data_IF_390261238519
#
_entry.id   IF_390261238519
#
_cell.length_a   1.000
_cell.length_b   1.000
_cell.length_c   1.000
_cell.angle_alpha   90.00
_cell.angle_beta   90.00
_cell.angle_gamma   90.00
#
_symmetry.space_group_name_H-M   'P 1'
#
loop_
_entity.id
_entity.type
_entity.pdbx_description
1 polymer ?
2 non-polymer ?
3 non-polymer ?
4 water ?
#
# COMPACT_ATOMS: atom_id res chain seq x y z
N UNK A 11 18.63 -12.37 -8.85
CA UNK A 11 17.69 -11.81 -9.87
C UNK A 11 18.07 -12.33 -11.25
N UNK A 12 17.05 -12.63 -12.08
CA UNK A 12 17.23 -12.99 -13.47
C UNK A 12 17.67 -11.77 -14.28
N UNK A 13 18.73 -11.95 -15.08
CA UNK A 13 19.16 -10.94 -16.03
C UNK A 13 18.41 -11.17 -17.35
N UNK A 14 17.75 -10.14 -17.87
CA UNK A 14 16.94 -10.27 -19.06
C UNK A 14 17.65 -9.53 -20.19
N UNK A 15 17.71 -10.16 -21.38
CA UNK A 15 18.39 -9.53 -22.50
C UNK A 15 17.49 -8.44 -23.07
N UNK A 16 18.01 -7.24 -23.43
CA UNK A 16 17.14 -6.16 -23.92
C UNK A 16 16.28 -6.48 -25.14
N UNK A 17 16.72 -7.44 -25.96
CA UNK A 17 16.00 -7.81 -27.16
C UNK A 17 14.69 -8.50 -26.80
N UNK A 18 14.55 -8.95 -25.54
CA UNK A 18 13.35 -9.64 -25.08
C UNK A 18 12.29 -8.66 -24.56
N UNK A 19 12.60 -7.36 -24.50
CA UNK A 19 11.71 -6.36 -23.90
C UNK A 19 11.32 -5.31 -24.92
N UNK A 20 10.01 -5.03 -25.05
CA UNK A 20 9.54 -3.88 -25.80
C UNK A 20 8.74 -2.95 -24.88
N UNK A 21 9.15 -1.68 -24.81
CA UNK A 21 8.38 -0.63 -24.15
C UNK A 21 7.30 -0.11 -25.11
N UNK A 22 6.17 0.34 -24.55
CA UNK A 22 5.00 0.65 -25.38
C UNK A 22 4.35 1.97 -24.94
N UNK A 23 4.07 2.11 -23.65
CA UNK A 23 3.32 3.25 -23.14
C UNK A 23 3.87 3.63 -21.77
N UNK A 24 4.02 4.93 -21.54
CA UNK A 24 4.43 5.42 -20.23
C UNK A 24 3.23 5.31 -19.29
N UNK A 25 3.42 4.65 -18.15
CA UNK A 25 2.40 4.54 -17.12
C UNK A 25 2.92 5.18 -15.83
N UNK A 26 4.06 5.88 -15.93
CA UNK A 26 4.70 6.49 -14.78
C UNK A 26 6.01 7.16 -15.15
N UNK A 31 14.13 8.62 -14.79
CA UNK A 31 13.50 7.37 -15.26
C UNK A 31 11.99 7.50 -15.45
N UNK A 32 11.43 6.59 -16.26
CA UNK A 32 10.00 6.46 -16.44
C UNK A 32 9.63 5.01 -16.15
N UNK A 33 8.34 4.75 -15.97
CA UNK A 33 7.81 3.41 -15.94
C UNK A 33 6.96 3.24 -17.18
N UNK A 34 7.21 2.16 -17.93
CA UNK A 34 6.42 1.83 -19.11
C UNK A 34 5.62 0.56 -18.87
N UNK A 35 4.50 0.44 -19.61
CA UNK A 35 3.93 -0.86 -19.89
C UNK A 35 4.63 -1.39 -21.15
N UNK A 36 4.92 -2.68 -21.15
CA UNK A 36 5.56 -3.29 -22.30
C UNK A 36 5.28 -4.78 -22.37
N UNK A 37 6.07 -5.46 -23.19
CA UNK A 37 5.91 -6.87 -23.45
C UNK A 37 7.26 -7.52 -23.24
N UNK A 38 7.25 -8.72 -22.65
CA UNK A 38 8.45 -9.50 -22.40
C UNK A 38 8.32 -10.83 -23.15
N UNK A 39 9.36 -11.19 -23.90
CA UNK A 39 9.43 -12.43 -24.65
C UNK A 39 9.55 -13.62 -23.68
N UNK A 46 4.75 -14.06 -25.24
CA UNK A 46 4.93 -12.66 -24.77
C UNK A 46 3.96 -12.42 -23.62
N UNK A 47 4.46 -11.83 -22.52
CA UNK A 47 3.64 -11.45 -21.37
C UNK A 47 3.70 -9.93 -21.18
N UNK A 48 2.61 -9.26 -20.76
CA UNK A 48 2.68 -7.84 -20.39
C UNK A 48 3.54 -7.66 -19.14
N UNK A 49 4.30 -6.56 -19.11
CA UNK A 49 5.14 -6.24 -17.97
C UNK A 49 5.11 -4.75 -17.71
N UNK A 50 5.52 -4.37 -16.48
CA UNK A 50 5.88 -3.01 -16.20
C UNK A 50 7.40 -2.91 -16.16
N UNK A 51 7.92 -1.77 -16.62
CA UNK A 51 9.34 -1.59 -16.89
C UNK A 51 9.78 -0.24 -16.34
N UNK A 52 10.66 -0.27 -15.36
CA UNK A 52 11.18 0.95 -14.78
C UNK A 52 12.60 1.16 -15.26
N UNK A 53 12.91 2.37 -15.77
CA UNK A 53 14.23 2.66 -16.33
C UNK A 53 15.05 3.57 -15.40
N UNK A 54 16.37 3.48 -15.54
CA UNK A 54 17.31 4.40 -14.90
C UNK A 54 18.14 5.10 -15.99
N UNK A 55 18.01 6.42 -16.05
CA UNK A 55 18.58 7.23 -17.12
C UNK A 55 20.06 7.52 -16.87
N UNK A 56 20.76 7.86 -17.95
CA UNK A 56 22.21 8.06 -17.98
C UNK A 56 22.62 9.16 -17.02
N UNK A 57 23.78 8.97 -16.37
CA UNK A 57 24.29 9.96 -15.44
C UNK A 57 23.82 9.73 -14.01
N UNK A 58 23.07 8.64 -13.77
CA UNK A 58 22.69 8.28 -12.42
C UNK A 58 23.93 8.19 -11.54
N UNK A 59 23.76 8.57 -10.26
CA UNK A 59 24.81 8.52 -9.25
C UNK A 59 24.96 7.09 -8.73
N UNK A 60 26.02 6.89 -7.94
CA UNK A 60 26.23 5.65 -7.23
C UNK A 60 25.03 5.36 -6.33
N UNK A 61 24.57 6.36 -5.57
CA UNK A 61 23.44 6.18 -4.66
C UNK A 61 22.20 5.74 -5.45
N UNK A 62 21.94 6.39 -6.60
CA UNK A 62 20.79 6.05 -7.43
C UNK A 62 20.89 4.58 -7.85
N UNK A 63 22.09 4.15 -8.24
CA UNK A 63 22.27 2.80 -8.76
C UNK A 63 22.02 1.78 -7.65
N UNK A 64 22.55 2.06 -6.46
CA UNK A 64 22.39 1.15 -5.34
C UNK A 64 20.91 1.09 -4.93
N UNK A 65 20.23 2.24 -4.93
CA UNK A 65 18.81 2.29 -4.59
C UNK A 65 18.00 1.55 -5.66
N UNK A 66 18.37 1.72 -6.94
CA UNK A 66 17.58 1.19 -8.03
C UNK A 66 17.72 -0.32 -8.10
N UNK A 67 18.97 -0.80 -8.15
CA UNK A 67 19.24 -2.23 -8.15
C UNK A 67 18.87 -2.83 -6.79
N UNK A 68 18.95 -2.00 -5.74
CA UNK A 68 18.56 -2.40 -4.39
C UNK A 68 17.11 -2.84 -4.34
N UNK A 69 16.24 -2.08 -5.02
CA UNK A 69 14.81 -2.33 -5.09
C UNK A 69 14.60 -3.69 -5.74
N UNK A 70 15.28 -3.94 -6.86
CA UNK A 70 15.18 -5.23 -7.53
C UNK A 70 15.69 -6.34 -6.61
N UNK A 71 16.80 -6.10 -5.90
CA UNK A 71 17.37 -7.10 -5.01
C UNK A 71 16.36 -7.54 -3.94
N UNK A 72 15.72 -6.56 -3.31
CA UNK A 72 14.71 -6.80 -2.27
C UNK A 72 13.54 -7.57 -2.87
N UNK A 73 13.00 -7.11 -4.01
CA UNK A 73 11.86 -7.78 -4.63
C UNK A 73 12.17 -9.22 -5.00
N UNK A 74 13.40 -9.45 -5.49
CA UNK A 74 13.87 -10.78 -5.83
C UNK A 74 13.93 -11.73 -4.62
N UNK A 75 13.97 -11.19 -3.40
CA UNK A 75 14.04 -12.01 -2.19
C UNK A 75 12.66 -12.55 -1.81
N UNK A 76 11.59 -12.02 -2.44
CA UNK A 76 10.22 -12.28 -2.02
C UNK A 76 9.51 -13.17 -3.02
N UNK A 77 8.68 -14.08 -2.51
CA UNK A 77 7.84 -14.91 -3.35
C UNK A 77 6.50 -15.07 -2.65
N UNK A 78 5.53 -14.19 -2.97
CA UNK A 78 4.27 -14.21 -2.27
C UNK A 78 3.19 -13.64 -3.19
N UNK A 79 2.01 -14.25 -3.16
CA UNK A 79 0.87 -13.86 -3.96
C UNK A 79 0.55 -12.36 -3.92
N UNK A 80 0.78 -11.72 -2.76
CA UNK A 80 0.34 -10.35 -2.52
C UNK A 80 1.52 -9.36 -2.53
N UNK A 81 2.61 -9.73 -3.22
CA UNK A 81 3.79 -8.90 -3.38
C UNK A 81 4.14 -8.94 -4.86
N UNK A 82 4.30 -7.74 -5.44
CA UNK A 82 4.59 -7.63 -6.87
C UNK A 82 5.79 -8.52 -7.22
N UNK A 83 5.63 -9.26 -8.31
CA UNK A 83 6.63 -10.22 -8.76
C UNK A 83 7.60 -9.55 -9.71
N UNK A 84 8.89 -9.78 -9.44
CA UNK A 84 9.98 -9.35 -10.31
C UNK A 84 10.17 -10.40 -11.40
N UNK A 85 10.12 -9.97 -12.67
CA UNK A 85 10.47 -10.83 -13.79
C UNK A 85 12.00 -10.87 -13.92
N UNK A 86 12.64 -9.71 -13.82
CA UNK A 86 14.09 -9.63 -13.85
C UNK A 86 14.60 -8.21 -14.03
N UNK A 87 15.90 -8.08 -14.33
CA UNK A 87 16.55 -6.79 -14.45
C UNK A 87 17.38 -6.78 -15.72
N UNK A 88 17.55 -5.59 -16.27
CA UNK A 88 18.62 -5.35 -17.23
C UNK A 88 19.64 -4.47 -16.54
N UNK A 89 20.80 -5.05 -16.24
CA UNK A 89 21.87 -4.34 -15.55
C UNK A 89 23.17 -4.30 -16.36
N UNK A 90 23.30 -5.15 -17.41
CA UNK A 90 24.51 -5.25 -18.21
C UNK A 90 24.48 -4.26 -19.37
N UNK A 91 23.29 -3.73 -19.66
CA UNK A 91 23.10 -2.78 -20.73
C UNK A 91 22.41 -1.54 -20.16
N UNK A 92 22.57 -0.41 -20.86
CA UNK A 92 22.01 0.86 -20.43
C UNK A 92 20.97 1.28 -21.47
N UNK A 93 19.84 1.92 -21.09
CA UNK A 93 19.50 2.18 -19.69
C UNK A 93 19.12 0.91 -18.92
N UNK A 94 19.46 0.89 -17.62
CA UNK A 94 19.15 -0.26 -16.78
C UNK A 94 17.65 -0.30 -16.55
N UNK A 95 17.10 -1.50 -16.32
CA UNK A 95 15.66 -1.67 -16.19
C UNK A 95 15.31 -2.68 -15.11
N UNK A 96 14.21 -2.43 -14.41
CA UNK A 96 13.51 -3.41 -13.59
C UNK A 96 12.21 -3.79 -14.30
N UNK A 97 11.96 -5.10 -14.40
CA UNK A 97 10.83 -5.62 -15.14
C UNK A 97 9.97 -6.44 -14.17
N UNK A 98 8.70 -6.02 -14.01
CA UNK A 98 7.79 -6.68 -13.10
C UNK A 98 6.58 -7.20 -13.85
N UNK A 99 5.77 -8.02 -13.16
CA UNK A 99 4.46 -8.37 -13.68
C UNK A 99 3.65 -7.08 -13.89
N UNK A 100 2.69 -7.13 -14.81
CA UNK A 100 1.85 -5.97 -15.10
C UNK A 100 0.50 -6.16 -14.41
N UNK A 101 0.03 -5.11 -13.72
CA UNK A 101 -1.19 -5.21 -12.93
C UNK A 101 -2.23 -4.38 -13.69
N UNK A 102 -3.24 -5.07 -14.25
CA UNK A 102 -4.10 -4.49 -15.26
C UNK A 102 -4.95 -3.32 -14.75
N UNK A 103 -5.24 -3.26 -13.44
CA UNK A 103 -6.08 -2.23 -12.88
C UNK A 103 -5.29 -1.12 -12.18
N UNK A 104 -3.96 -1.20 -12.20
CA UNK A 104 -3.15 -0.11 -11.71
C UNK A 104 -3.23 0.09 -10.19
N UNK A 105 -2.98 1.34 -9.78
CA UNK A 105 -2.89 1.69 -8.38
C UNK A 105 -4.29 1.68 -7.75
N UNK A 106 -4.34 1.11 -6.55
CA UNK A 106 -5.56 0.90 -5.81
C UNK A 106 -6.30 2.21 -5.48
N UNK A 107 -5.58 3.29 -5.12
CA UNK A 107 -6.26 4.53 -4.78
C UNK A 107 -7.09 5.08 -5.95
N UNK A 108 -6.46 5.19 -7.13
CA UNK A 108 -7.12 5.68 -8.31
C UNK A 108 -8.20 4.70 -8.76
N UNK A 109 -7.93 3.40 -8.65
CA UNK A 109 -8.89 2.38 -9.04
C UNK A 109 -10.19 2.53 -8.22
N UNK A 110 -10.07 2.65 -6.89
CA UNK A 110 -11.22 2.75 -6.00
C UNK A 110 -12.04 3.99 -6.40
N UNK A 111 -11.36 5.11 -6.63
CA UNK A 111 -12.03 6.38 -6.91
C UNK A 111 -12.78 6.32 -8.22
N UNK A 112 -12.25 5.55 -9.19
CA UNK A 112 -12.90 5.43 -10.50
C UNK A 112 -13.95 4.34 -10.52
N UNK A 113 -14.06 3.54 -9.45
CA UNK A 113 -15.00 2.42 -9.37
C UNK A 113 -15.91 2.58 -8.16
N UNK A 114 -16.20 3.84 -7.80
CA UNK A 114 -16.86 4.11 -6.54
C UNK A 114 -18.19 3.37 -6.47
N UNK A 115 -18.36 2.56 -5.43
CA UNK A 115 -19.60 1.84 -5.15
C UNK A 115 -19.81 0.57 -5.96
N UNK A 116 -18.83 0.14 -6.78
CA UNK A 116 -19.04 -0.94 -7.74
C UNK A 116 -18.72 -2.33 -7.21
N UNK A 117 -18.20 -2.47 -5.98
CA UNK A 117 -17.88 -3.78 -5.42
C UNK A 117 -18.79 -4.12 -4.24
N UNK A 118 -18.81 -5.40 -3.87
CA UNK A 118 -19.48 -5.83 -2.67
C UNK A 118 -18.57 -5.59 -1.47
N UNK A 119 -19.17 -5.56 -0.28
CA UNK A 119 -18.41 -5.43 0.95
C UNK A 119 -17.46 -6.62 1.09
N UNK A 120 -17.88 -7.82 0.67
CA UNK A 120 -17.03 -8.98 0.74
C UNK A 120 -15.81 -8.83 -0.16
N UNK A 121 -16.00 -8.27 -1.36
CA UNK A 121 -14.88 -8.00 -2.26
C UNK A 121 -13.90 -7.02 -1.60
N UNK A 122 -14.39 -5.92 -1.03
CA UNK A 122 -13.53 -4.93 -0.39
C UNK A 122 -12.72 -5.60 0.73
N UNK A 123 -13.41 -6.40 1.58
CA UNK A 123 -12.70 -7.06 2.67
C UNK A 123 -11.66 -8.06 2.14
N UNK A 124 -11.97 -8.77 1.05
CA UNK A 124 -11.03 -9.67 0.43
C UNK A 124 -9.79 -8.93 -0.09
N UNK A 125 -9.96 -7.71 -0.59
CA UNK A 125 -8.81 -6.91 -0.98
C UNK A 125 -7.91 -6.66 0.23
N UNK A 126 -8.51 -6.28 1.35
CA UNK A 126 -7.75 -5.96 2.54
C UNK A 126 -7.06 -7.21 3.07
N UNK A 127 -7.71 -8.38 2.99
CA UNK A 127 -7.05 -9.61 3.45
C UNK A 127 -5.78 -9.84 2.64
N UNK A 128 -5.85 -9.65 1.33
CA UNK A 128 -4.70 -9.80 0.43
C UNK A 128 -3.55 -8.87 0.82
N UNK A 129 -3.87 -7.58 1.03
CA UNK A 129 -2.85 -6.63 1.45
C UNK A 129 -2.24 -7.06 2.79
N UNK A 130 -3.08 -7.47 3.76
CA UNK A 130 -2.55 -7.86 5.06
C UNK A 130 -1.65 -9.09 4.94
N UNK A 131 -2.00 -10.04 4.06
CA UNK A 131 -1.19 -11.23 3.88
C UNK A 131 0.18 -10.87 3.31
N UNK A 132 0.20 -9.96 2.34
CA UNK A 132 1.45 -9.42 1.80
C UNK A 132 2.29 -8.77 2.89
N UNK A 133 1.64 -7.94 3.71
CA UNK A 133 2.35 -7.22 4.76
C UNK A 133 2.85 -8.18 5.84
N UNK A 134 2.07 -9.20 6.20
CA UNK A 134 2.55 -10.17 7.19
C UNK A 134 3.84 -10.80 6.69
N UNK A 135 3.85 -11.17 5.40
CA UNK A 135 5.01 -11.79 4.80
C UNK A 135 6.21 -10.83 4.85
N UNK A 136 6.02 -9.57 4.46
CA UNK A 136 7.11 -8.60 4.51
C UNK A 136 7.62 -8.47 5.94
N UNK A 137 6.71 -8.31 6.91
CA UNK A 137 7.11 -8.12 8.31
C UNK A 137 7.93 -9.31 8.79
N UNK A 138 7.46 -10.52 8.45
CA UNK A 138 8.13 -11.72 8.92
C UNK A 138 9.47 -11.94 8.19
N UNK A 139 9.62 -11.38 6.98
CA UNK A 139 10.89 -11.38 6.26
C UNK A 139 11.81 -10.25 6.70
N UNK A 140 11.40 -9.54 7.77
CA UNK A 140 12.20 -8.50 8.39
C UNK A 140 12.30 -7.27 7.50
N UNK A 141 11.22 -6.96 6.77
CA UNK A 141 11.12 -5.78 5.94
C UNK A 141 10.03 -4.83 6.44
N UNK A 142 10.42 -3.60 6.77
CA UNK A 142 9.51 -2.53 7.13
C UNK A 142 9.30 -1.65 5.91
N UNK A 143 8.03 -1.48 5.51
CA UNK A 143 7.73 -0.83 4.25
C UNK A 143 7.91 0.68 4.34
N UNK A 144 7.37 1.27 5.42
CA UNK A 144 7.45 2.69 5.77
C UNK A 144 6.50 3.57 4.96
N UNK A 145 5.92 3.06 3.86
CA UNK A 145 5.15 3.91 2.95
C UNK A 145 3.94 3.14 2.46
N UNK A 146 3.27 2.42 3.36
CA UNK A 146 2.09 1.66 2.96
C UNK A 146 0.88 2.62 2.88
N UNK A 147 0.22 2.60 1.72
CA UNK A 147 -0.87 3.48 1.35
C UNK A 147 -1.51 2.86 0.12
N UNK A 148 -2.77 3.19 -0.17
CA UNK A 148 -3.44 2.63 -1.33
C UNK A 148 -2.69 3.01 -2.62
N UNK A 149 -2.00 4.16 -2.66
CA UNK A 149 -1.28 4.58 -3.85
C UNK A 149 -0.13 3.64 -4.18
N UNK A 150 0.33 2.85 -3.19
CA UNK A 150 1.46 1.95 -3.33
C UNK A 150 1.03 0.47 -3.37
N UNK A 151 -0.27 0.23 -3.62
CA UNK A 151 -0.84 -1.09 -3.83
C UNK A 151 -1.32 -1.15 -5.28
N UNK A 152 -1.10 -2.29 -5.94
CA UNK A 152 -1.55 -2.48 -7.31
C UNK A 152 -2.58 -3.61 -7.39
N UNK A 153 -3.44 -3.54 -8.41
CA UNK A 153 -4.61 -4.41 -8.50
C UNK A 153 -4.62 -5.10 -9.86
N UNK A 154 -4.77 -6.43 -9.87
CA UNK A 154 -4.81 -7.17 -11.13
C UNK A 154 -6.25 -7.46 -11.54
N UNK A 155 -6.41 -8.15 -12.67
CA UNK A 155 -7.72 -8.44 -13.24
C UNK A 155 -8.45 -9.55 -12.46
N UNK A 156 -7.83 -10.13 -11.42
CA UNK A 156 -8.54 -11.01 -10.49
C UNK A 156 -8.90 -10.29 -9.19
N UNK A 157 -8.69 -8.96 -9.16
CA UNK A 157 -8.92 -8.08 -8.01
C UNK A 157 -7.91 -8.36 -6.89
N UNK A 158 -6.82 -9.03 -7.23
CA UNK A 158 -5.77 -9.32 -6.27
C UNK A 158 -5.00 -8.03 -6.06
N UNK A 159 -4.85 -7.65 -4.79
CA UNK A 159 -4.06 -6.50 -4.38
C UNK A 159 -2.66 -6.93 -3.95
N UNK A 160 -1.64 -6.24 -4.46
CA UNK A 160 -0.25 -6.57 -4.19
C UNK A 160 0.51 -5.31 -3.75
N UNK A 161 1.29 -5.49 -2.69
CA UNK A 161 2.14 -4.43 -2.19
C UNK A 161 3.22 -4.16 -3.24
N UNK A 162 3.43 -2.87 -3.52
CA UNK A 162 4.47 -2.41 -4.42
C UNK A 162 5.21 -1.25 -3.75
N UNK A 163 6.22 -0.72 -4.43
CA UNK A 163 7.03 0.39 -3.94
C UNK A 163 8.00 -0.08 -2.85
N UNK A 164 9.11 -0.66 -3.28
CA UNK A 164 10.19 -1.09 -2.41
C UNK A 164 11.40 -0.19 -2.61
N UNK A 165 11.15 1.06 -3.03
CA UNK A 165 12.21 2.06 -3.13
C UNK A 165 12.95 2.23 -1.80
N UNK A 166 14.28 2.36 -1.89
CA UNK A 166 15.14 2.40 -0.72
C UNK A 166 15.17 3.80 -0.11
N UNK A 167 15.05 4.85 -0.94
CA UNK A 167 15.30 6.22 -0.51
C UNK A 167 14.01 6.99 -0.26
N UNK A 168 13.54 6.98 0.99
CA UNK A 168 12.27 7.59 1.36
C UNK A 168 12.48 8.51 2.57
N UNK A 169 11.92 9.72 2.52
CA UNK A 169 11.96 10.67 3.62
C UNK A 169 10.53 11.01 4.04
N UNK A 170 10.30 11.29 5.32
CA UNK A 170 9.01 11.78 5.78
C UNK A 170 8.84 13.22 5.30
N UNK A 171 7.67 13.56 4.78
CA UNK A 171 7.44 14.91 4.28
C UNK A 171 7.48 15.88 5.46
N UNK A 172 7.88 17.13 5.20
CA UNK A 172 7.92 18.18 6.22
C UNK A 172 9.07 17.94 7.20
N UNK A 173 10.00 17.05 6.86
CA UNK A 173 11.13 16.75 7.74
C UNK A 173 12.08 17.95 7.71
N UNK A 174 12.34 18.62 8.87
CA UNK A 174 13.31 19.72 8.90
C UNK A 174 14.70 19.29 8.39
N UNK A 175 15.19 18.14 8.87
CA UNK A 175 16.50 17.62 8.51
C UNK A 175 16.53 17.36 6.99
N UNK A 183 11.47 10.18 -2.55
CA UNK A 183 10.02 9.98 -2.36
C UNK A 183 9.57 10.37 -0.96
N UNK A 184 8.56 11.23 -0.87
CA UNK A 184 8.09 11.74 0.41
C UNK A 184 7.05 10.77 0.98
N UNK A 185 7.24 10.37 2.24
CA UNK A 185 6.25 9.59 2.95
C UNK A 185 5.24 10.57 3.57
N UNK A 186 3.92 10.46 3.28
CA UNK A 186 2.96 11.40 3.84
C UNK A 186 2.68 11.20 5.32
N UNK A 187 2.65 12.32 6.03
CA UNK A 187 2.39 12.37 7.45
C UNK A 187 1.12 11.59 7.83
N UNK A 188 0.03 11.77 7.08
CA UNK A 188 -1.27 11.35 7.58
C UNK A 188 -1.49 9.84 7.37
N UNK A 189 -0.52 9.12 6.78
CA UNK A 189 -0.55 7.66 6.75
C UNK A 189 0.40 7.07 7.78
N UNK A 190 1.15 7.91 8.49
CA UNK A 190 2.28 7.47 9.28
C UNK A 190 1.95 7.43 10.78
N UNK A 191 2.49 6.42 11.49
CA UNK A 191 2.22 6.24 12.90
C UNK A 191 2.87 7.36 13.71
N UNK A 192 2.28 7.72 14.87
CA UNK A 192 2.85 8.79 15.71
C UNK A 192 4.33 8.62 16.04
N UNK A 193 4.77 7.39 16.39
CA UNK A 193 6.15 7.19 16.85
C UNK A 193 7.11 7.36 15.68
N UNK A 194 6.65 7.04 14.47
CA UNK A 194 7.49 7.22 13.31
C UNK A 194 7.68 8.71 13.02
N UNK A 195 6.62 9.51 13.17
CA UNK A 195 6.70 10.94 13.05
C UNK A 195 7.57 11.56 14.16
N UNK A 196 7.24 11.26 15.41
CA UNK A 196 7.82 11.97 16.55
C UNK A 196 9.28 11.61 16.78
N UNK A 197 9.67 10.33 16.62
CA UNK A 197 11.04 9.98 16.90
C UNK A 197 11.66 9.01 15.89
N UNK A 198 11.10 8.94 14.69
CA UNK A 198 11.69 8.23 13.57
C UNK A 198 11.74 6.71 13.78
N UNK A 199 10.78 6.18 14.55
CA UNK A 199 10.76 4.76 14.82
C UNK A 199 9.79 4.08 13.85
N UNK A 200 10.34 3.61 12.72
CA UNK A 200 9.57 2.84 11.77
C UNK A 200 9.78 1.35 12.03
N UNK A 201 8.66 0.63 12.17
CA UNK A 201 8.67 -0.81 12.45
C UNK A 201 7.47 -1.43 11.75
N UNK A 202 7.37 -2.75 11.86
CA UNK A 202 6.17 -3.40 11.36
C UNK A 202 4.91 -2.92 12.09
N UNK A 203 5.04 -2.40 13.32
CA UNK A 203 3.90 -1.85 14.05
C UNK A 203 3.49 -0.47 13.52
N UNK A 204 4.41 0.33 12.97
CA UNK A 204 4.01 1.56 12.30
C UNK A 204 3.37 1.24 10.95
N UNK A 205 3.82 0.14 10.32
CA UNK A 205 3.17 -0.36 9.13
C UNK A 205 1.73 -0.78 9.42
N UNK A 206 1.45 -1.38 10.58
CA UNK A 206 0.08 -1.70 10.96
C UNK A 206 -0.78 -0.43 11.05
N UNK A 207 -0.27 0.64 11.68
CA UNK A 207 -0.99 1.91 11.65
C UNK A 207 -1.39 2.27 10.22
N UNK A 208 -0.39 2.25 9.31
CA UNK A 208 -0.62 2.59 7.93
C UNK A 208 -1.67 1.68 7.31
N UNK A 209 -1.62 0.40 7.65
CA UNK A 209 -2.60 -0.54 7.14
C UNK A 209 -4.02 -0.16 7.58
N UNK A 210 -4.18 0.32 8.83
CA UNK A 210 -5.45 0.81 9.30
C UNK A 210 -5.97 1.95 8.42
N UNK A 211 -5.07 2.86 8.02
CA UNK A 211 -5.44 3.93 7.09
C UNK A 211 -5.85 3.34 5.73
N UNK A 212 -5.09 2.35 5.23
CA UNK A 212 -5.48 1.65 3.99
C UNK A 212 -6.85 0.98 4.10
N UNK A 213 -7.18 0.38 5.25
CA UNK A 213 -8.51 -0.17 5.46
C UNK A 213 -9.57 0.94 5.23
N UNK A 214 -9.34 2.12 5.82
CA UNK A 214 -10.26 3.23 5.67
C UNK A 214 -10.34 3.71 4.21
N UNK A 215 -9.20 3.81 3.52
CA UNK A 215 -9.19 4.11 2.09
C UNK A 215 -10.06 3.12 1.30
N UNK A 216 -9.91 1.82 1.56
CA UNK A 216 -10.62 0.84 0.76
C UNK A 216 -12.12 0.94 1.05
N UNK A 217 -12.49 1.06 2.32
CA UNK A 217 -13.91 1.00 2.67
C UNK A 217 -14.65 2.27 2.26
N UNK A 218 -13.90 3.36 2.02
CA UNK A 218 -14.48 4.62 1.55
C UNK A 218 -14.32 4.83 0.05
N UNK A 219 -13.84 3.82 -0.70
CA UNK A 219 -13.51 3.96 -2.13
C UNK A 219 -12.57 5.12 -2.42
N UNK A 220 -11.53 5.29 -1.59
CA UNK A 220 -10.44 6.21 -1.91
C UNK A 220 -10.65 7.64 -1.42
N UNK A 221 -11.45 7.81 -0.36
CA UNK A 221 -11.57 9.10 0.29
C UNK A 221 -10.19 9.47 0.86
N UNK A 222 -9.88 10.76 0.88
CA UNK A 222 -8.60 11.19 1.42
C UNK A 222 -8.69 11.29 2.94
N UNK A 223 -7.82 10.54 3.67
CA UNK A 223 -7.89 10.54 5.12
C UNK A 223 -7.72 11.96 5.65
N UNK A 224 -8.63 12.31 6.56
CA UNK A 224 -8.67 13.55 7.32
C UNK A 224 -9.02 14.72 6.40
N UNK A 225 -9.46 14.47 5.16
CA UNK A 225 -9.97 15.54 4.30
C UNK A 225 -9.00 16.72 4.24
N UNK A 226 -9.47 17.96 4.51
CA UNK A 226 -8.66 19.12 4.21
C UNK A 226 -7.86 19.56 5.44
N UNK A 227 -7.83 18.73 6.51
CA UNK A 227 -7.01 19.08 7.68
C UNK A 227 -5.56 19.21 7.21
N UNK A 228 -4.83 20.19 7.77
CA UNK A 228 -3.40 20.29 7.51
C UNK A 228 -2.67 19.14 8.23
N UNK A 229 -1.42 18.92 7.85
CA UNK A 229 -0.57 17.96 8.56
C UNK A 229 -0.52 18.26 10.06
N UNK A 230 -0.31 19.52 10.45
CA UNK A 230 -0.26 19.89 11.85
C UNK A 230 -1.58 19.56 12.54
N UNK A 231 -2.70 19.92 11.90
CA UNK A 231 -4.01 19.63 12.44
C UNK A 231 -4.24 18.12 12.63
N UNK A 232 -3.80 17.30 11.69
CA UNK A 232 -3.95 15.85 11.81
C UNK A 232 -3.18 15.32 13.02
N UNK A 233 -1.93 15.77 13.15
CA UNK A 233 -1.05 15.32 14.21
C UNK A 233 -1.61 15.72 15.58
N UNK A 234 -2.12 16.96 15.68
CA UNK A 234 -2.72 17.46 16.90
C UNK A 234 -3.97 16.66 17.24
N UNK A 235 -4.81 16.38 16.23
CA UNK A 235 -6.03 15.61 16.44
C UNK A 235 -5.69 14.22 16.97
N UNK A 236 -4.77 13.53 16.29
CA UNK A 236 -4.36 12.20 16.70
C UNK A 236 -3.84 12.21 18.15
N UNK A 237 -2.98 13.17 18.47
CA UNK A 237 -2.39 13.18 19.80
C UNK A 237 -3.45 13.46 20.87
N UNK A 238 -4.55 14.12 20.49
CA UNK A 238 -5.64 14.43 21.41
C UNK A 238 -6.67 13.30 21.46
N UNK A 239 -6.48 12.23 20.67
CA UNK A 239 -7.29 11.01 20.78
C UNK A 239 -8.32 10.85 19.67
N UNK A 240 -8.41 11.83 18.77
CA UNK A 240 -9.34 11.75 17.67
C UNK A 240 -8.86 10.71 16.67
N UNK A 241 -9.80 10.06 16.00
CA UNK A 241 -9.51 9.09 14.95
C UNK A 241 -10.52 9.26 13.83
N UNK A 242 -10.17 8.74 12.65
CA UNK A 242 -11.06 8.78 11.52
C UNK A 242 -12.40 8.16 11.89
N UNK A 243 -13.51 8.76 11.43
CA UNK A 243 -14.86 8.23 11.70
C UNK A 243 -15.17 7.05 10.78
N UNK A 244 -16.24 6.31 11.12
CA UNK A 244 -16.67 5.14 10.38
C UNK A 244 -16.92 5.50 8.93
N UNK A 245 -16.44 4.71 7.94
CA UNK A 245 -16.95 4.77 6.57
C UNK A 245 -18.45 4.46 6.54
N UNK A 246 -19.13 4.97 5.50
CA UNK A 246 -20.50 4.58 5.20
C UNK A 246 -20.56 3.08 4.93
N UNK A 247 -21.56 2.41 5.53
CA UNK A 247 -21.89 1.02 5.23
C UNK A 247 -20.72 0.09 5.55
N UNK A 248 -19.97 0.46 6.59
CA UNK A 248 -18.79 -0.29 7.01
C UNK A 248 -19.18 -1.35 8.05
N UNK A 249 -18.79 -2.63 7.87
CA UNK A 249 -18.99 -3.64 8.90
C UNK A 249 -18.38 -3.21 10.24
N UNK A 250 -19.14 -3.42 11.31
CA UNK A 250 -18.67 -3.13 12.65
C UNK A 250 -17.30 -3.75 12.92
N UNK A 251 -17.12 -5.00 12.53
CA UNK A 251 -15.88 -5.73 12.81
C UNK A 251 -14.70 -5.08 12.09
N UNK A 252 -14.96 -4.54 10.90
CA UNK A 252 -13.90 -3.90 10.10
C UNK A 252 -13.50 -2.56 10.73
N UNK A 253 -14.49 -1.73 11.13
CA UNK A 253 -14.19 -0.51 11.84
C UNK A 253 -13.45 -0.76 13.16
N UNK A 254 -13.90 -1.74 13.97
CA UNK A 254 -13.19 -2.10 15.18
C UNK A 254 -11.73 -2.44 14.88
N UNK A 255 -11.48 -3.19 13.80
CA UNK A 255 -10.12 -3.62 13.49
C UNK A 255 -9.25 -2.43 13.07
N UNK A 256 -9.76 -1.52 12.23
CA UNK A 256 -8.95 -0.39 11.85
C UNK A 256 -8.69 0.50 13.08
N UNK A 257 -9.64 0.59 14.03
CA UNK A 257 -9.44 1.43 15.21
C UNK A 257 -8.32 0.86 16.07
N UNK A 258 -8.22 -0.47 16.12
CA UNK A 258 -7.17 -1.09 16.92
C UNK A 258 -5.79 -0.87 16.28
N UNK A 259 -5.75 -0.77 14.96
CA UNK A 259 -4.54 -0.42 14.24
C UNK A 259 -4.00 0.94 14.65
N UNK A 260 -4.89 1.84 15.10
CA UNK A 260 -4.57 3.21 15.45
C UNK A 260 -4.44 3.41 16.96
N UNK A 261 -4.06 2.36 17.70
CA UNK A 261 -3.72 2.54 19.11
C UNK A 261 -2.43 3.34 19.21
N UNK A 262 -2.42 4.35 20.10
CA UNK A 262 -1.24 5.17 20.30
C UNK A 262 -0.08 4.29 20.76
N UNK A 263 -0.37 3.35 21.66
CA UNK A 263 0.61 2.41 22.18
C UNK A 263 0.82 1.25 21.20
N UNK A 264 2.03 1.16 20.65
CA UNK A 264 2.34 0.13 19.63
C UNK A 264 1.99 -1.27 20.09
N UNK A 265 2.25 -1.58 21.37
CA UNK A 265 2.04 -2.93 21.88
C UNK A 265 0.57 -3.35 21.84
N UNK A 266 -0.36 -2.39 21.77
CA UNK A 266 -1.78 -2.69 21.76
C UNK A 266 -2.30 -2.84 20.33
N UNK A 267 -1.46 -2.54 19.32
CA UNK A 267 -1.88 -2.75 17.94
C UNK A 267 -1.84 -4.25 17.63
N UNK A 268 -2.76 -4.72 16.78
CA UNK A 268 -2.65 -6.10 16.27
C UNK A 268 -1.36 -6.19 15.46
N UNK A 269 -0.80 -7.41 15.40
CA UNK A 269 0.21 -7.77 14.41
C UNK A 269 -0.51 -8.12 13.12
N UNK A 270 0.23 -8.10 12.00
CA UNK A 270 -0.36 -8.53 10.74
C UNK A 270 -0.88 -9.96 10.88
N UNK A 271 -0.22 -10.80 11.68
CA UNK A 271 -0.75 -12.15 11.86
C UNK A 271 -2.17 -12.11 12.41
N UNK A 272 -2.44 -11.19 13.33
CA UNK A 272 -3.76 -11.07 13.93
C UNK A 272 -4.76 -10.57 12.89
N UNK A 273 -4.32 -9.59 12.10
CA UNK A 273 -5.19 -8.97 11.10
C UNK A 273 -5.61 -10.00 10.05
N UNK A 274 -4.66 -10.80 9.54
CA UNK A 274 -4.97 -11.82 8.56
C UNK A 274 -5.97 -12.82 9.17
N UNK A 275 -5.71 -13.25 10.41
CA UNK A 275 -6.56 -14.23 11.08
C UNK A 275 -8.00 -13.73 11.17
N UNK A 276 -8.17 -12.49 11.64
CA UNK A 276 -9.48 -11.87 11.80
C UNK A 276 -10.18 -11.71 10.46
N UNK A 277 -9.48 -11.18 9.45
CA UNK A 277 -10.12 -10.99 8.14
C UNK A 277 -10.50 -12.35 7.55
N UNK A 278 -9.68 -13.38 7.75
CA UNK A 278 -10.00 -14.68 7.18
C UNK A 278 -11.28 -15.21 7.83
N UNK A 279 -11.41 -15.01 9.13
CA UNK A 279 -12.60 -15.49 9.85
C UNK A 279 -13.84 -14.75 9.35
N UNK A 280 -13.75 -13.44 9.15
CA UNK A 280 -14.88 -12.66 8.68
C UNK A 280 -15.32 -13.11 7.28
N UNK A 281 -14.34 -13.33 6.38
CA UNK A 281 -14.64 -13.74 5.02
C UNK A 281 -15.29 -15.12 4.98
N UNK A 282 -14.85 -16.02 5.86
CA UNK A 282 -15.33 -17.40 5.86
C UNK A 282 -16.72 -17.49 6.50
N UNK A 283 -17.08 -16.49 7.31
CA UNK A 283 -18.43 -16.37 7.89
C UNK A 283 -19.02 -15.03 7.47
N UNK A 284 -19.35 -14.87 6.16
CA UNK A 284 -19.57 -13.54 5.59
C UNK A 284 -20.80 -12.81 6.14
N UNK A 285 -21.72 -13.53 6.81
CA UNK A 285 -22.84 -12.87 7.43
C UNK A 285 -22.35 -11.96 8.57
N UNK A 286 -21.17 -12.27 9.12
CA UNK A 286 -20.53 -11.41 10.13
C UNK A 286 -20.37 -9.96 9.65
N UNK A 287 -20.28 -9.74 8.31
CA UNK A 287 -20.05 -8.41 7.76
C UNK A 287 -21.34 -7.62 7.54
N UNK A 288 -22.52 -8.23 7.82
CA UNK A 288 -23.79 -7.55 7.63
C UNK A 288 -24.10 -6.60 8.79
N UNK A 289 -23.42 -6.80 9.93
CA UNK A 289 -23.60 -5.94 11.09
C UNK A 289 -22.77 -4.69 10.87
N UNK A 290 -23.42 -3.52 10.71
CA UNK A 290 -22.72 -2.32 10.30
C UNK A 290 -22.46 -1.42 11.50
N UNK A 291 -21.30 -0.75 11.48
CA UNK A 291 -21.04 0.33 12.41
C UNK A 291 -21.98 1.50 12.09
N UNK A 292 -22.45 2.17 13.14
CA UNK A 292 -23.32 3.34 12.96
C UNK A 292 -22.53 4.42 12.22
N UNK A 293 -23.17 5.03 11.22
CA UNK A 293 -22.56 6.11 10.45
C UNK A 293 -23.05 7.45 11.00
N UNK A 294 -22.12 8.34 11.41
CA UNK A 294 -22.49 9.71 11.86
C UNK A 294 -22.65 10.64 10.67
N UNK A 295 -23.88 10.93 10.19
CA UNK A 295 -24.07 11.74 8.98
C UNK A 295 -23.67 13.20 9.25
N UNK A 296 -22.85 13.77 8.36
CA UNK A 296 -22.34 15.16 8.56
C UNK A 296 -23.46 16.14 8.21
N UNK A 297 -24.43 15.68 7.43
CA UNK A 297 -25.59 16.53 7.07
C UNK A 297 -26.83 15.63 7.12
N UNK A 298 -27.88 16.10 7.76
CA UNK A 298 -29.13 15.31 7.71
C UNK A 298 -30.17 16.10 6.89
N UNK A 299 -31.09 15.38 6.25
CA UNK A 299 -32.12 16.03 5.43
C UNK A 299 -33.49 15.66 6.01
N UNK A 300 -34.27 16.68 6.31
CA UNK A 300 -35.62 16.48 6.89
C UNK A 300 -36.65 16.39 5.76
X LIG B 1 -19.59 -2.07 -13.56
X LIG B 1 -19.77 -1.87 -12.17
X LIG B 1 -20.85 -2.05 -14.30
X LIG B 1 -21.88 -2.80 -13.72
X LIG C 1 -23.22 -4.05 -16.79
X LIG C 1 -23.14 -2.85 -16.05
X LIG C 1 -23.58 -3.75 -18.18
X LIG C 1 -23.91 -4.89 -18.91
X LIG D 1 -8.57 28.19 11.19
X LIG D 1 -9.91 27.84 10.93
X LIG D 1 -7.59 27.37 10.43
X LIG D 1 -7.70 27.48 9.02
X LIG E 1 -13.40 9.12 17.42
X LIG E 1 -12.57 10.28 17.43
X LIG E 1 -12.86 7.94 18.14
X LIG E 1 -12.04 8.30 19.24
X LIG F 1 4.53 -14.57 6.65
X LIG F 1 3.69 -15.15 5.64
X LIG F 1 4.67 -15.20 8.01
X LIG F 1 3.95 -16.36 8.32
X LIG G 1 25.94 6.12 -15.97
X LIG G 1 25.05 6.53 -16.98
X LIG G 1 26.10 7.18 -14.94
X LIG G 1 27.05 6.86 -13.96
X LIG H 1 -10.64 16.08 1.03
X LIG H 1 -10.67 15.15 -0.10
X LIG H 1 -9.93 17.33 0.72
X LIG H 1 -8.48 17.32 0.82
X LIG I 1 -13.56 -12.76 -0.95
X LIG I 1 -13.66 -12.00 0.22
X LIG I 1 -13.70 -11.92 -2.15
X LIG I 1 -12.52 -11.82 -2.89
X LIG J 1 6.10 -6.21 20.93
X LIG J 1 5.14 -7.20 20.60
X LIG J 1 5.44 -4.99 21.45
X LIG J 1 4.59 -4.42 20.46
X LIG K 1 -16.21 8.52 5.57
X LIG K 1 -16.46 8.75 6.94
X LIG K 1 -17.33 8.94 4.68
X LIG K 1 -16.92 9.80 3.62
X LIG L 1 3.98 -8.64 12.45
X LIG L 1 3.02 -7.60 12.21
X LIG L 1 3.70 -9.83 11.60
X LIG L 1 2.59 -10.55 12.12
X LIG M 1 1.54 -2.76 -13.08
X LIG M 1 7.08 -1.57 -8.99
X LIG M 1 8.33 -1.76 -8.40
X LIG M 1 3.95 0.36 -11.88
X LIG M 1 8.50 -1.86 -6.91
X LIG M 1 1.22 -1.46 -13.22
X LIG M 1 5.63 -1.19 -11.01
X LIG M 1 6.96 -1.42 -10.37
X LIG M 1 1.60 5.26 -9.57
X LIG M 1 4.84 -2.21 -11.39
X LIG M 1 3.58 -2.01 -12.03
X LIG M 1 2.70 -3.02 -12.47
X LIG M 1 1.97 -0.39 -12.85
X LIG M 1 5.84 1.20 -10.94
X LIG M 1 5.19 0.20 -11.25
X LIG M 1 3.51 1.73 -12.16
X LIG M 1 2.67 2.28 -11.04
X LIG M 1 2.05 3.60 -11.37
X LIG M 1 1.17 4.03 -10.22
X LIG M 1 3.15 -0.70 -12.26
X LIG M 1 0.03 -1.17 -13.76
X LIG M 1 -0.42 0.18 -14.01
X LIG M 1 8.13 -1.45 -11.13
X LIG M 1 8.07 -1.33 -12.84
X LIG M 1 9.35 -1.65 -10.55
X LIG M 1 9.46 -1.81 -9.20
X LIG M 1 7.70 -2.68 -6.44
X LIG M 1 8.40 -0.72 -6.31
X LIG M 1 9.68 -2.32 -6.55
X LIG N 1 -2.81 7.81 -8.30
X LIG N 1 -2.31 6.51 -8.05
X LIG N 1 -1.97 8.84 -7.66
X LIG N 1 -1.87 8.64 -6.26
X LIG O 1 -17.04 1.32 -15.12
X LIG O 1 -16.38 0.55 -14.12
X LIG O 1 -16.90 2.79 -14.98
X LIG O 1 -16.98 3.25 -13.65
#
# INVERSE_FOLDING_TARGET
>A
GDPNQAVLKFTTEIHPSCVTRQKVIGAGEFGEVYKGMLKTSSGKKEVPVAIKTLKAGYTEKQRVDFLGEAGIMGQFSHHNIIRLEGVISKYKPMMIITEYMENGALDKFLREKDGEFSVLQLVGMLRGIAAGMKYLANMNYVHRDLAARNILVNSNLVCKVSDFGLSRVLEDDPEATYTTSGGKIPIRWTAPEAISYRKFTSASDVWSFGIVMWEVMTYGERPYWELSNHEVMKAINDGFRLPTPMDCPSAIYQLMMQCWQQERARRPKFADIVSILDKLIRAPDSLKTLADFDPRVSIRLPSTSG
>B hetero
1 EDO C1 O1 C2 O2
>C hetero
1 EDO C1 O1 C2 O2
>D hetero
1 EDO C1 O1 C2 O2
>E hetero
1 EDO C1 O1 C2 O2
>F hetero
1 EDO C1 O1 C2 O2
>G hetero
1 EDO C1 O1 C2 O2
>H hetero
1 EDO C1 O1 C2 O2
>I hetero
1 EDO C1 O1 C2 O2
>J hetero
1 EDO C1 O1 C2 O2
>K hetero
1 EDO C1 O1 C2 O2
>L hetero
1 EDO C1 O1 C2 O2
>M hetero
1 QRD N1 C7 C8 N2 C9 C1 C5 C6 N3 C4 C3 C2 N4 O C13 C14 C15 C16 C17 C18 N C C12 CL C11 C10 F F1 F2
>N hetero
1 EDO C1 O1 C2 O2
>O hetero
1 EDO C1 O1 C2 O2
#
